data_IF_498647865673
#
_entry.id   IF_498647865673
#
_cell.length_a   1.000
_cell.length_b   1.000
_cell.length_c   1.000
_cell.angle_alpha   90.00
_cell.angle_beta   90.00
_cell.angle_gamma   90.00
#
_symmetry.space_group_name_H-M   'P 1'
#
loop_
_entity.id
_entity.type
_entity.pdbx_description
1 polymer ?
#
# COMPACT_ATOMS: atom_id res chain seq x y z
N UNK A 1 -36.13 27.28 -16.30
CA UNK A 1 -35.91 27.83 -17.47
C UNK A 1 -35.18 26.71 -18.30
N UNK A 2 -35.41 26.05 -19.06
CA UNK A 2 -36.89 26.05 -19.94
C UNK A 2 -36.09 26.54 -21.26
N UNK A 3 -36.38 25.45 -22.45
CA UNK A 3 -36.56 25.03 -23.83
C UNK A 3 -35.79 23.94 -24.23
N UNK A 4 -36.60 22.82 -24.33
CA UNK A 4 -37.79 22.74 -25.81
C UNK A 4 -36.87 22.72 -27.08
N UNK A 5 -36.95 22.06 -28.05
CA UNK A 5 -37.65 21.13 -28.34
C UNK A 5 -37.25 21.38 -30.38
N UNK A 6 -37.95 20.27 -31.00
CA UNK A 6 -38.18 20.09 -32.14
C UNK A 6 -38.46 18.77 -32.38
N UNK A 7 -39.12 17.98 -32.87
CA UNK A 7 -40.40 17.91 -33.44
C UNK A 7 -40.25 18.05 -35.10
N UNK A 8 -40.35 16.42 -36.07
CA UNK A 8 -41.37 16.50 -36.47
C UNK A 8 -40.67 16.24 -38.19
N UNK A 9 -40.45 15.09 -39.01
CA UNK A 9 -41.51 14.98 -40.52
C UNK A 9 -41.66 13.37 -40.99
N UNK A 10 -43.16 13.60 -40.62
CA UNK A 10 -43.77 12.30 -41.48
C UNK A 10 -43.11 11.47 -42.62
N UNK A 11 -43.36 10.34 -43.03
CA UNK A 11 -44.34 9.89 -43.35
C UNK A 11 -43.88 9.00 -44.61
N UNK A 12 -44.08 7.68 -45.02
CA UNK A 12 -44.59 7.05 -45.94
C UNK A 12 -44.51 5.13 -45.63
N UNK A 13 -45.90 4.41 -45.71
CA UNK A 13 -45.81 3.44 -45.96
C UNK A 13 -45.56 2.54 -46.82
N UNK A 14 -44.70 1.49 -46.99
CA UNK A 14 -44.56 0.51 -47.65
C UNK A 14 -45.53 -1.01 -46.82
N UNK A 15 -45.70 -1.39 -47.72
CA UNK A 15 -46.12 -2.90 -47.12
C UNK A 15 -45.01 -3.86 -47.68
N UNK A 16 -44.30 -4.77 -46.56
CA UNK A 16 -43.68 -5.40 -47.79
C UNK A 16 -43.66 -6.76 -46.23
N UNK A 17 -44.35 -7.47 -46.90
CA UNK A 17 -44.56 -9.11 -46.76
C UNK A 17 -43.60 -9.89 -45.66
N UNK A 18 -43.86 -10.39 -44.25
CA UNK A 18 -43.63 -10.95 -44.01
C UNK A 18 -41.89 -11.99 -44.53
N UNK A 19 -41.24 -11.84 -43.12
CA UNK A 19 -40.46 -13.32 -43.14
C UNK A 19 -39.94 -12.68 -41.74
N UNK A 20 -40.47 -13.95 -40.92
CA UNK A 20 -40.05 -13.81 -39.69
C UNK A 20 -38.27 -14.13 -39.43
N UNK A 21 -37.78 -13.21 -38.71
CA UNK A 21 -36.04 -13.74 -38.56
C UNK A 21 -35.98 -14.81 -37.98
N UNK A 22 -34.49 -15.52 -38.13
CA UNK A 22 -34.95 -16.69 -36.86
C UNK A 22 -34.33 -16.66 -35.59
N UNK A 23 -35.02 -17.30 -34.81
CA UNK A 23 -34.87 -16.71 -33.38
C UNK A 23 -33.32 -16.83 -32.69
N UNK A 24 -32.46 -15.77 -32.89
CA UNK A 24 -30.90 -15.77 -32.38
C UNK A 24 -31.16 -16.46 -31.25
N UNK A 25 -30.79 -17.60 -31.04
CA UNK A 25 -30.37 -18.72 -29.91
C UNK A 25 -29.11 -17.70 -29.14
N UNK A 26 -29.58 -16.98 -28.01
CA UNK A 26 -28.74 -16.30 -26.91
C UNK A 26 -27.77 -17.11 -26.60
N UNK A 27 -26.66 -17.65 -27.60
CA UNK A 27 -25.32 -18.71 -26.73
C UNK A 27 -25.01 -18.11 -25.64
N UNK A 28 -25.87 -18.42 -24.49
CA UNK A 28 -24.93 -18.07 -22.88
C UNK A 28 -23.41 -18.74 -22.78
N UNK A 29 -22.87 -17.56 -23.18
CA UNK A 29 -20.86 -17.73 -22.98
C UNK A 29 -21.06 -18.26 -21.81
N UNK A 30 -20.21 -19.35 -21.59
CA UNK A 30 -19.32 -20.41 -20.55
C UNK A 30 -19.15 -18.93 -19.41
N UNK A 31 -20.32 -18.95 -18.61
CA UNK A 31 -19.31 -18.10 -17.24
C UNK A 31 -17.69 -18.34 -17.01
N UNK A 32 -16.81 -17.14 -17.11
CA UNK A 32 -15.13 -17.51 -17.30
C UNK A 32 -15.22 -17.82 -15.41
N UNK A 33 -14.51 -19.28 -15.69
CA UNK A 33 -14.58 -19.62 -14.13
C UNK A 33 -13.71 -18.78 -13.35
N UNK A 34 -14.32 -18.48 -12.33
CA UNK A 34 -13.91 -17.63 -11.27
C UNK A 34 -12.33 -18.34 -10.96
N UNK A 35 -11.81 -17.13 -11.24
CA UNK A 35 -10.05 -17.37 -10.69
C UNK A 35 -9.96 -17.77 -9.39
N UNK A 36 -9.56 -19.03 -8.80
CA UNK A 36 -9.64 -19.72 -7.93
C UNK A 36 -8.31 -18.93 -7.36
N UNK A 37 -8.93 -18.23 -5.82
CA UNK A 37 -8.33 -17.62 -5.15
C UNK A 37 -7.06 -18.42 -4.33
N UNK A 38 -5.79 -17.97 -4.51
CA UNK A 38 -4.83 -18.87 -4.04
C UNK A 38 -5.02 -18.73 -2.57
N UNK A 39 -4.34 -19.81 -2.03
CA UNK A 39 -4.27 -19.89 -0.28
C UNK A 39 -4.01 -18.59 -0.04
N UNK A 40 -4.31 -17.79 1.16
CA UNK A 40 -3.33 -16.79 1.80
C UNK A 40 -2.13 -17.38 2.54
N UNK A 41 -0.89 -16.96 2.24
CA UNK A 41 0.38 -17.24 2.53
C UNK A 41 0.09 -17.08 4.00
N UNK A 42 1.24 -18.26 4.84
CA UNK A 42 1.35 -18.14 6.40
C UNK A 42 2.76 -16.94 6.27
N UNK A 43 2.86 -15.79 7.36
CA UNK A 43 3.61 -15.13 7.67
C UNK A 43 4.69 -16.00 8.62
N UNK A 44 5.89 -15.73 7.55
CA UNK A 44 7.06 -16.67 8.29
C UNK A 44 7.37 -15.70 9.50
N UNK A 45 7.98 -16.43 10.23
CA UNK A 45 9.20 -15.16 11.31
C UNK A 45 9.96 -14.81 11.07
N UNK A 46 10.28 -13.36 11.32
CA UNK A 46 11.99 -12.96 11.27
C UNK A 46 13.07 -14.15 11.36
N UNK A 47 13.89 -14.13 10.45
CA UNK A 47 15.29 -14.58 10.49
C UNK A 47 15.52 -14.15 12.12
N UNK A 48 16.19 -15.48 12.65
CA UNK A 48 16.78 -15.06 13.92
C UNK A 48 18.14 -14.58 14.45
N UNK A 49 18.54 -14.10 12.82
CA UNK A 49 20.22 -13.79 12.89
C UNK A 49 19.82 -12.55 12.61
N UNK A 50 18.48 -11.83 12.35
CA UNK A 50 18.41 -10.55 11.99
C UNK A 50 17.91 -9.39 13.18
N UNK A 51 18.63 -8.71 13.45
CA UNK A 51 18.30 -7.68 14.65
C UNK A 51 18.04 -6.41 13.97
N UNK A 52 16.50 -6.15 14.52
CA UNK A 52 15.93 -4.54 14.26
C UNK A 52 16.33 -3.44 15.82
N UNK A 53 17.30 -2.76 14.90
CA UNK A 53 17.76 -1.65 15.89
C UNK A 53 16.75 -1.41 17.03
N UNK A 54 17.66 -0.63 18.05
CA UNK A 54 17.22 -0.12 19.39
C UNK A 54 16.37 0.79 18.90
N UNK A 55 16.78 1.93 18.43
CA UNK A 55 16.22 3.39 18.37
C UNK A 55 16.69 3.74 16.68
N UNK A 56 16.37 3.80 15.59
CA UNK A 56 16.66 4.40 14.40
C UNK A 56 15.54 5.29 13.90
N UNK A 57 16.02 6.63 13.57
CA UNK A 57 15.66 7.76 12.48
C UNK A 57 15.92 7.47 11.23
N UNK A 58 14.87 7.36 10.31
CA UNK A 58 15.26 7.65 8.66
C UNK A 58 14.87 8.33 8.31
N UNK A 59 15.19 10.00 7.95
CA UNK A 59 14.78 10.66 7.07
C UNK A 59 14.64 10.61 5.64
N UNK A 60 13.84 11.13 5.11
CA UNK A 60 13.35 11.26 3.46
C UNK A 60 13.03 12.37 3.18
N UNK A 61 13.27 13.03 1.60
CA UNK A 61 13.01 13.67 1.25
C UNK A 61 11.68 12.78 0.15
N UNK A 62 10.46 13.30 -0.51
CA UNK A 62 9.76 12.76 -1.28
C UNK A 62 9.49 13.75 -2.59
N UNK A 63 9.95 13.14 -4.03
CA UNK A 63 9.74 13.76 -4.84
C UNK A 63 8.10 13.40 -5.61
N UNK A 64 7.66 14.27 -6.21
CA UNK A 64 7.01 13.90 -6.91
C UNK A 64 7.11 14.47 -8.42
N UNK A 65 7.25 13.47 -9.19
CA UNK A 65 8.55 13.46 -10.67
C UNK A 65 9.60 13.91 -10.35
N UNK A 66 9.71 15.55 -11.07
CA UNK A 66 10.96 16.06 -10.84
C UNK A 66 11.03 16.99 -9.53
N UNK A 67 9.85 17.28 -8.84
CA UNK A 67 9.62 18.26 -7.81
C UNK A 67 10.02 17.58 -6.32
N UNK A 68 10.31 18.22 -5.50
CA UNK A 68 10.61 17.80 -4.07
C UNK A 68 8.94 18.37 -3.37
N UNK A 69 8.45 17.39 -3.30
CA UNK A 69 6.86 17.29 -2.48
C UNK A 69 6.88 17.50 -0.87
N UNK A 70 7.49 16.63 -0.72
CA UNK A 70 7.68 16.89 1.01
C UNK A 70 9.07 16.26 1.69
N UNK A 71 8.76 15.76 2.84
CA UNK A 71 9.20 14.88 3.38
C UNK A 71 8.80 13.67 4.31
N UNK A 72 9.42 13.08 4.39
CA UNK A 72 9.31 11.91 5.37
C UNK A 72 9.57 11.51 6.69
N UNK A 73 9.34 11.25 7.88
CA UNK A 73 10.72 10.55 8.81
C UNK A 73 10.25 9.28 9.60
N UNK A 74 10.71 8.33 9.05
CA UNK A 74 10.50 7.46 10.31
C UNK A 74 11.41 7.05 11.17
N UNK A 75 10.47 6.78 12.17
CA UNK A 75 10.70 6.37 13.83
C UNK A 75 10.77 4.57 14.08
N UNK A 76 11.88 3.96 14.37
CA UNK A 76 12.03 2.50 14.94
C UNK A 76 12.70 2.80 16.30
N UNK A 77 11.50 2.26 17.15
CA UNK A 77 11.46 2.12 18.24
C UNK A 77 11.13 0.49 18.97
N UNK A 78 12.65 -0.25 19.65
CA UNK A 78 12.35 -1.42 19.58
C UNK A 78 11.92 -1.39 21.11
N UNK A 79 11.47 -2.33 22.01
CA UNK A 79 10.74 -2.33 23.38
C UNK A 79 10.73 -4.18 23.34
N UNK A 80 11.79 -4.74 23.83
CA UNK A 80 11.72 -6.46 24.16
C UNK A 80 11.44 -6.72 22.67
N UNK A 81 10.76 -7.08 22.55
CA UNK A 81 10.02 -8.14 21.41
C UNK A 81 9.19 -7.39 20.53
N UNK A 82 8.60 -6.21 21.23
CA UNK A 82 7.86 -5.06 20.36
C UNK A 82 8.83 -4.09 19.52
N UNK A 83 8.83 -3.92 18.21
CA UNK A 83 9.04 -2.81 17.59
C UNK A 83 8.07 -1.74 16.58
N UNK A 84 7.79 -0.53 17.64
CA UNK A 84 7.02 0.26 17.40
C UNK A 84 7.57 1.30 15.85
N UNK A 85 6.77 1.52 15.37
CA UNK A 85 7.09 2.13 14.06
C UNK A 85 6.25 3.40 13.74
N UNK A 86 6.85 4.45 13.84
CA UNK A 86 6.47 5.81 13.36
C UNK A 86 6.48 6.92 12.18
N UNK A 87 5.79 6.95 11.40
CA UNK A 87 6.07 7.61 10.12
C UNK A 87 5.56 8.81 10.09
N UNK A 88 6.11 9.83 9.69
CA UNK A 88 4.92 11.18 9.37
C UNK A 88 5.67 11.86 7.89
N UNK A 89 4.58 12.31 7.19
CA UNK A 89 4.61 12.88 6.04
C UNK A 89 4.21 13.89 5.74
N UNK A 90 4.97 15.23 5.36
CA UNK A 90 4.81 16.33 5.32
C UNK A 90 4.92 17.33 3.84
N UNK A 91 3.97 18.13 3.31
CA UNK A 91 4.41 18.48 1.95
C UNK A 91 5.36 19.59 2.27
N UNK A 92 5.86 20.42 1.64
CA UNK A 92 7.01 21.38 1.82
C UNK A 92 6.68 22.40 0.15
N UNK A 93 7.36 23.72 0.49
CA UNK A 93 7.28 24.79 -0.23
C UNK A 93 6.13 24.74 -1.38
N UNK A 94 5.54 25.30 -2.43
CA UNK A 94 4.37 25.09 -3.56
C UNK A 94 3.42 24.00 -3.66
N UNK A 95 4.11 22.79 -2.91
CA UNK A 95 3.51 21.70 -3.12
C UNK A 95 2.30 22.37 -1.72
N UNK A 96 2.88 22.45 -0.50
CA UNK A 96 2.35 22.79 0.75
C UNK A 96 1.18 23.70 0.45
N UNK A 97 1.39 24.75 -0.27
CA UNK A 97 0.37 26.07 -0.60
C UNK A 97 -0.69 25.32 -1.73
N UNK A 98 -0.63 24.55 -1.91
CA UNK A 98 -1.92 24.05 -3.03
C UNK A 98 -2.56 22.72 -2.38
N UNK A 99 -1.83 21.85 -2.37
CA UNK A 99 -2.47 20.81 -1.73
C UNK A 99 -1.35 20.48 -0.52
N UNK A 100 -1.66 21.03 0.84
CA UNK A 100 -1.21 20.67 1.98
C UNK A 100 -1.59 19.19 2.55
N UNK A 101 -0.35 18.51 3.29
CA UNK A 101 -0.27 17.12 3.79
C UNK A 101 0.28 17.26 5.03
N UNK A 102 0.24 16.36 6.31
CA UNK A 102 0.19 16.43 7.39
C UNK A 102 -0.30 15.01 7.81
N UNK A 103 0.43 14.03 7.28
CA UNK A 103 -0.21 12.42 7.49
C UNK A 103 0.69 11.97 8.60
N UNK A 104 0.13 11.35 9.79
CA UNK A 104 0.82 10.38 10.41
C UNK A 104 0.40 9.16 10.69
N UNK A 105 1.46 8.45 10.76
CA UNK A 105 1.59 6.37 10.88
C UNK A 105 1.66 6.09 11.95
N UNK A 106 1.34 4.86 12.26
CA UNK A 106 1.29 4.34 13.63
C UNK A 106 1.67 3.03 13.58
N UNK A 107 2.53 1.98 13.58
CA UNK A 107 2.41 0.34 13.47
C UNK A 107 2.84 0.22 13.92
N UNK A 108 2.73 -1.29 14.96
CA UNK A 108 3.46 -2.11 16.10
C UNK A 108 3.55 -3.47 15.41
N UNK A 109 4.68 -4.02 15.14
CA UNK A 109 4.55 -5.21 15.14
C UNK A 109 5.73 -6.00 16.01
N UNK A 110 5.73 -7.28 15.68
CA UNK A 110 6.16 -8.44 16.59
C UNK A 110 7.28 -8.57 15.77
N UNK A 111 8.62 -8.35 16.68
CA UNK A 111 10.09 -8.87 15.89
C UNK A 111 10.44 -10.03 15.65
N UNK A 112 9.36 -11.20 16.85
CA UNK A 112 9.83 -12.63 17.10
C UNK A 112 8.93 -13.08 16.03
N UNK A 113 7.55 -12.86 15.63
CA UNK A 113 6.48 -13.74 15.17
C UNK A 113 6.54 -12.33 13.39
N UNK A 114 6.59 -11.62 13.35
CA UNK A 114 6.27 -10.36 12.45
C UNK A 114 4.81 -10.03 12.13
N UNK A 115 4.26 -10.70 13.21
CA UNK A 115 2.40 -10.11 13.21
C UNK A 115 2.86 -8.82 13.95
N UNK A 116 1.95 -8.27 12.66
CA UNK A 116 1.34 -6.49 13.32
C UNK A 116 0.84 -6.62 14.69
N UNK A 117 0.58 -5.77 15.49
CA UNK A 117 -0.16 -5.44 16.58
C UNK A 117 -0.94 -4.43 16.71
N UNK A 118 -0.73 -3.68 15.58
CA UNK A 118 -2.20 -2.73 14.90
C UNK A 118 -1.27 -1.48 14.23
N UNK A 119 -2.67 -0.96 13.81
CA UNK A 119 -1.94 0.07 12.62
C UNK A 119 -3.23 1.56 12.90
N UNK A 120 -2.57 2.58 13.27
CA UNK A 120 -2.95 3.65 13.02
C UNK A 120 -2.60 4.34 11.95
N UNK A 121 -3.78 5.65 11.60
CA UNK A 121 -3.01 6.49 10.50
C UNK A 121 -4.10 7.45 10.63
N UNK A 122 -3.36 8.86 10.95
CA UNK A 122 -4.04 10.30 10.54
C UNK A 122 -3.64 10.68 9.55
N UNK A 123 -4.49 11.06 8.29
CA UNK A 123 -4.46 11.58 7.00
C UNK A 123 -4.39 13.07 6.73
N UNK A 124 -4.49 14.13 6.91
CA UNK A 124 -4.46 15.27 6.85
C UNK A 124 -4.09 15.82 5.20
N UNK A 125 -5.10 15.64 4.39
CA UNK A 125 -4.33 15.93 3.02
C UNK A 125 -5.53 16.96 2.35
N UNK A 126 -4.98 17.80 1.63
CA UNK A 126 -6.04 19.30 1.73
C UNK A 126 -7.41 19.37 2.59
N UNK A 127 -8.33 19.05 1.91
CA UNK A 127 -9.84 19.10 2.79
C UNK A 127 -10.18 17.83 3.43
N UNK A 128 -9.52 16.38 3.26
CA UNK A 128 -9.82 15.31 4.00
C UNK A 128 -8.94 15.14 5.05
N UNK A 129 -9.47 15.09 6.14
CA UNK A 129 -9.39 14.59 7.17
C UNK A 129 -9.50 13.50 8.43
N UNK A 130 -8.99 12.33 8.20
CA UNK A 130 -9.33 10.76 8.79
C UNK A 130 -8.47 10.20 9.99
N UNK A 131 -8.99 9.92 11.08
CA UNK A 131 -8.38 9.00 11.67
C UNK A 131 -8.55 7.86 11.38
N UNK A 132 -8.05 6.97 11.59
CA UNK A 132 -8.06 5.56 11.23
C UNK A 132 -7.64 4.32 12.09
N UNK A 133 -7.95 3.49 13.14
CA UNK A 133 -7.42 2.50 13.59
C UNK A 133 -7.93 1.06 13.61
N UNK A 134 -6.76 0.47 13.48
CA UNK A 134 -6.68 -1.01 12.95
C UNK A 134 -5.97 -2.00 13.87
N UNK A 135 -6.84 -2.66 14.54
CA UNK A 135 -6.38 -3.74 15.55
C UNK A 135 -6.65 -5.22 15.52
N UNK A 136 -5.82 -6.23 15.57
CA UNK A 136 -5.48 -7.68 15.40
C UNK A 136 -5.65 -8.31 16.53
N UNK A 137 -7.03 -9.17 16.26
CA UNK A 137 -7.25 -10.03 17.54
C UNK A 137 -6.75 -11.50 17.03
N UNK A 138 -5.79 -11.74 17.28
CA UNK A 138 -5.18 -13.32 16.73
C UNK A 138 -6.00 -14.64 17.82
N UNK A 139 -6.34 -14.61 18.77
CA UNK A 139 -6.93 -15.52 19.50
C UNK A 139 -8.08 -16.00 18.53
N UNK A 140 -9.32 -15.05 18.53
CA UNK A 140 -10.33 -15.20 17.74
C UNK A 140 -10.37 -15.03 16.07
N UNK A 141 -9.03 -15.03 15.60
CA UNK A 141 -9.18 -14.89 14.45
C UNK A 141 -9.72 -13.36 13.69
N UNK A 142 -9.61 -12.45 14.57
CA UNK A 142 -10.59 -11.01 14.11
C UNK A 142 -9.55 -9.46 14.07
N UNK A 143 -9.99 -8.46 13.53
CA UNK A 143 -9.68 -7.54 13.29
C UNK A 143 -10.62 -6.67 13.24
N UNK A 144 -10.42 -5.01 13.84
CA UNK A 144 -11.48 -4.49 14.02
C UNK A 144 -10.89 -3.14 13.55
N UNK A 145 -11.58 -1.77 12.16
CA UNK A 145 -11.76 -1.00 12.60
C UNK A 145 -12.74 -0.36 12.93
N UNK A 146 -11.60 0.95 13.19
CA UNK A 146 -12.17 2.69 13.83
C UNK A 146 -12.40 3.59 12.88
N UNK A 147 -12.81 4.20 11.90
CA UNK A 147 -12.50 4.97 11.18
C UNK A 147 -13.19 6.50 11.66
N UNK A 148 -13.04 7.62 11.58
CA UNK A 148 -13.24 8.97 12.11
C UNK A 148 -13.14 9.78 11.15
N UNK A 149 -14.30 10.55 10.01
CA UNK A 149 -14.35 11.74 9.19
C UNK A 149 -14.06 12.47 10.04
N UNK A 150 -12.76 13.42 10.01
CA UNK A 150 -13.16 14.35 11.17
C UNK A 150 -13.45 15.83 10.61
N UNK A 151 -13.75 15.56 9.27
CA UNK A 151 -13.92 16.83 8.22
C UNK A 151 -16.27 16.87 8.66
N UNK A 152 -16.77 15.56 8.54
CA UNK A 152 -17.94 15.40 8.39
C UNK A 152 -18.52 14.73 10.17
N UNK A 153 -17.53 15.33 10.79
CA UNK A 153 -17.66 14.47 12.14
C UNK A 153 -18.40 12.77 12.15
N UNK A 154 -18.50 12.06 11.16
CA UNK A 154 -18.71 10.70 11.13
C UNK A 154 -17.99 10.01 11.56
N UNK A 155 -18.29 8.78 11.80
CA UNK A 155 -17.08 7.49 12.83
C UNK A 155 -18.12 6.29 11.92
N UNK A 156 -17.49 4.89 11.68
CA UNK A 156 -17.91 3.94 11.81
C UNK A 156 -16.51 3.19 12.01
N UNK A 157 -17.30 1.67 12.22
CA UNK A 157 -17.00 0.50 12.95
C UNK A 157 -17.55 -0.59 12.09
N UNK A 158 -15.63 -1.48 11.78
CA UNK A 158 -16.30 -2.71 11.02
C UNK A 158 -15.12 -3.40 11.58
N UNK A 159 -15.84 -4.61 11.30
CA UNK A 159 -14.83 -5.94 11.56
C UNK A 159 -14.73 -6.94 10.09
N UNK A 160 -13.62 -7.71 10.30
CA UNK A 160 -13.44 -9.00 9.13
C UNK A 160 -12.42 -10.06 10.10
N UNK A 161 -12.49 -11.08 9.33
CA UNK A 161 -11.67 -12.45 9.99
C UNK A 161 -10.44 -11.75 9.24
N UNK A 162 -9.41 -12.33 9.80
CA UNK A 162 -8.15 -12.38 9.33
C UNK A 162 -7.60 -13.46 9.76
N UNK A 163 -6.60 -14.29 9.43
CA UNK A 163 -5.07 -15.16 9.39
C UNK A 163 -4.57 -15.04 11.08
N UNK A 164 -3.99 -16.35 11.45
CA UNK A 164 -3.59 -16.30 12.63
C UNK A 164 -2.05 -14.78 12.37
N UNK A 165 -1.76 -14.64 11.17
CA UNK A 165 -1.06 -13.74 11.34
C UNK A 165 -1.03 -12.42 10.29
N UNK A 166 -0.79 -11.30 10.17
CA UNK A 166 -0.52 -10.42 8.93
C UNK A 166 0.53 -9.40 9.17
N UNK A 167 1.03 -8.92 8.10
CA UNK A 167 1.71 -7.75 8.46
C UNK A 167 0.23 -6.29 8.17
N UNK A 168 0.86 -4.88 8.46
CA UNK A 168 0.04 -3.81 7.87
C UNK A 168 0.88 -3.35 7.04
N UNK A 169 0.46 -2.30 6.12
CA UNK A 169 1.17 -1.48 5.16
C UNK A 169 2.55 -0.49 5.17
N UNK A 170 2.86 -0.76 6.57
CA UNK A 170 3.68 0.36 7.65
C UNK A 170 4.52 -1.07 7.99
N UNK A 171 4.31 -2.04 8.77
CA UNK A 171 5.45 -3.61 9.25
C UNK A 171 6.26 -4.05 8.09
N UNK A 172 5.12 -4.04 6.81
CA UNK A 172 5.69 -4.84 5.98
C UNK A 172 6.89 -4.43 5.30
N UNK A 173 7.22 -3.58 5.23
CA UNK A 173 8.62 -2.68 4.62
C UNK A 173 9.58 -2.70 5.47
N UNK A 174 9.37 -2.81 7.24
CA UNK A 174 10.32 -3.45 7.69
C UNK A 174 10.39 -4.97 8.29
N UNK A 175 9.42 -5.79 8.19
CA UNK A 175 9.40 -7.31 7.81
C UNK A 175 9.98 -7.89 6.30
N UNK A 176 9.75 -6.97 5.37
CA UNK A 176 10.64 -7.10 4.14
C UNK A 176 12.25 -7.26 4.74
N UNK A 177 12.91 -5.88 5.17
CA UNK A 177 14.04 -5.97 5.41
C UNK A 177 14.69 -6.96 6.15
N UNK A 178 14.07 -7.84 7.10
CA UNK A 178 14.58 -8.79 7.80
C UNK A 178 14.96 -10.04 7.12
N UNK A 179 14.19 -9.97 5.91
CA UNK A 179 14.26 -11.71 4.83
C UNK A 179 15.16 -11.70 4.34
N UNK A 180 16.16 -12.68 3.75
CA UNK A 180 17.10 -13.05 3.08
C UNK A 180 16.46 -12.56 1.61
N UNK A 181 17.18 -11.73 1.20
CA UNK A 181 17.43 -10.90 -0.48
C UNK A 181 17.88 -11.40 -1.29
N UNK A 182 17.66 -12.14 -2.03
CA UNK A 182 17.94 -12.99 -2.67
C UNK A 182 18.17 -12.69 -4.23
N UNK A 183 18.35 -12.45 -5.53
CA UNK A 183 17.77 -12.51 -6.74
C UNK A 183 16.67 -13.42 -7.06
N UNK A 184 15.72 -12.87 -7.91
CA UNK A 184 14.71 -14.23 -8.01
C UNK A 184 13.87 -14.71 -6.75
N UNK A 185 14.61 -14.56 -6.20
CA UNK A 185 13.67 -14.73 -4.68
C UNK A 185 11.89 -14.07 -4.79
N UNK A 186 10.70 -14.71 -4.65
CA UNK A 186 10.00 -14.34 -4.30
C UNK A 186 9.28 -14.70 -2.62
N UNK A 187 9.03 -13.30 -1.74
CA UNK A 187 8.90 -13.77 -0.23
C UNK A 187 6.99 -13.19 -0.76
N UNK A 188 6.47 -14.11 -0.10
CA UNK A 188 4.90 -13.85 -0.35
C UNK A 188 4.28 -13.99 1.44
N UNK A 189 3.30 -13.15 1.72
CA UNK A 189 3.05 -12.79 3.17
C UNK A 189 1.47 -12.08 2.88
N UNK A 190 0.61 -12.32 4.09
CA UNK A 190 -0.93 -12.04 4.37
C UNK A 190 -0.11 -10.29 4.71
N UNK A 191 -1.04 -9.17 4.36
CA UNK A 191 -0.95 -7.58 4.59
C UNK A 191 -2.47 -7.46 4.62
N UNK A 192 -2.93 -6.93 6.04
CA UNK A 192 -4.18 -6.17 6.33
C UNK A 192 -3.97 -4.54 5.53
N UNK A 193 -5.62 -4.53 4.45
CA UNK A 193 -5.42 -3.51 3.75
C UNK A 193 -6.79 -3.04 3.99
N UNK A 194 -7.01 -2.79 5.44
CA UNK A 194 -8.12 -2.14 5.87
C UNK A 194 -9.49 -3.34 6.41
N UNK A 195 -9.95 -3.85 5.83
CA UNK A 195 -11.01 -4.63 5.81
C UNK A 195 -10.86 -6.08 5.08
N UNK A 196 -9.73 -6.06 4.59
CA UNK A 196 -9.41 -7.05 3.66
C UNK A 196 -7.81 -7.66 4.04
N UNK A 197 -7.54 -9.21 3.86
CA UNK A 197 -6.23 -9.12 3.70
C UNK A 197 -5.72 -10.03 2.19
N UNK A 198 -4.74 -9.14 1.51
CA UNK A 198 -4.55 -9.44 0.76
C UNK A 198 -2.86 -10.46 0.55
N UNK A 199 -2.50 -11.00 -0.27
CA UNK A 199 -1.30 -11.60 -0.34
C UNK A 199 -0.45 -10.82 -1.08
N UNK A 200 0.94 -10.61 -0.42
CA UNK A 200 1.42 -9.41 -1.15
C UNK A 200 3.28 -10.30 -1.47
N UNK A 201 3.49 -10.29 -2.44
CA UNK A 201 4.61 -10.86 -3.12
C UNK A 201 5.83 -9.92 -3.21
N UNK A 202 6.75 -10.06 -2.39
CA UNK A 202 8.29 -9.10 -2.34
C UNK A 202 9.03 -10.03 -3.60
N UNK A 203 9.05 -9.21 -5.00
CA UNK A 203 9.96 -10.40 -5.75
C UNK A 203 11.51 -8.95 -5.46
N UNK A 204 12.35 -10.41 -5.38
CA UNK A 204 13.70 -9.60 -5.67
C UNK A 204 14.10 -9.61 -6.79
N UNK A 205 14.47 -8.13 -7.03
CA UNK A 205 14.87 -8.26 -9.03
C UNK A 205 16.56 -8.02 -8.82
N UNK A 206 16.82 -6.86 -9.17
CA UNK A 206 18.21 -6.70 -9.45
C UNK A 206 19.69 -5.91 -7.88
N UNK A 207 20.69 -5.73 -8.47
CA UNK A 207 21.30 -5.23 -8.03
C UNK A 207 22.28 -4.36 -8.52
N UNK A 208 22.10 -2.99 -7.83
CA UNK A 208 21.98 -1.39 -8.28
C UNK A 208 22.52 -0.55 -7.73
N UNK A 209 23.68 0.12 -7.88
CA UNK A 209 23.54 1.25 -6.53
C UNK A 209 23.24 2.02 -6.36
N UNK A 210 22.62 2.61 -6.08
CA UNK A 210 21.73 4.21 -5.60
C UNK A 210 22.40 5.03 -4.67
N UNK A 211 22.56 6.25 -5.31
CA UNK A 211 22.68 7.61 -4.84
C UNK A 211 21.63 8.56 -4.00
N UNK A 212 21.99 8.69 -2.81
CA UNK A 212 21.08 9.45 -2.01
C UNK A 212 22.11 10.66 -1.38
N UNK A 213 20.99 11.66 -0.92
CA UNK A 213 22.21 12.71 0.02
C UNK A 213 22.47 12.06 0.90
N UNK A 214 21.84 10.71 1.25
CA UNK A 214 22.49 10.41 2.79
C UNK A 214 23.83 9.50 2.35
N UNK A 215 24.10 9.40 0.93
CA UNK A 215 25.33 8.62 0.28
C UNK A 215 25.11 7.80 -0.86
N UNK A 216 25.83 6.88 -0.93
CA UNK A 216 25.97 5.89 -1.84
C UNK A 216 26.35 4.34 -1.05
N UNK A 217 24.94 4.00 -2.06
CA UNK A 217 24.52 2.65 -1.48
C UNK A 217 24.70 1.20 -2.68
N UNK A 218 25.32 0.34 -2.05
CA UNK A 218 24.89 -0.99 -2.90
C UNK A 218 23.51 -1.68 -2.64
N UNK A 219 23.05 -1.89 -3.79
CA UNK A 219 21.05 -1.96 -3.05
C UNK A 219 20.69 -3.30 -3.45
N UNK A 220 19.84 -4.03 -3.07
CA UNK A 220 18.80 -5.16 -3.61
C UNK A 220 17.85 -4.21 -3.78
N UNK A 221 17.14 -4.38 -5.48
CA UNK A 221 15.76 -3.66 -5.26
C UNK A 221 14.85 -4.54 -5.28
N UNK A 222 13.46 -4.53 -4.68
CA UNK A 222 12.22 -5.09 -4.37
C UNK A 222 11.17 -4.79 -5.17
N UNK A 223 10.13 -5.37 -5.76
CA UNK A 223 9.16 -4.92 -6.04
C UNK A 223 7.74 -6.07 -5.60
N UNK A 224 6.77 -4.49 -4.91
CA UNK A 224 5.99 -5.19 -4.58
C UNK A 224 5.21 -5.96 -5.36
N UNK A 225 3.99 -6.57 -5.24
CA UNK A 225 3.25 -7.27 -6.09
C UNK A 225 2.07 -7.44 -5.07
N UNK A 226 0.84 -7.30 -6.09
CA UNK A 226 -0.76 -7.71 -5.06
C UNK A 226 -1.78 -8.04 -6.22
N UNK A 227 -2.31 -8.83 -6.28
CA UNK A 227 -3.54 -9.49 -7.05
C UNK A 227 -4.94 -8.27 -6.26
N UNK A 228 -4.84 -7.24 -5.14
CA UNK A 228 -5.99 -6.55 -5.00
C UNK A 228 -5.48 -5.85 -3.71
N UNK A 229 -5.87 -4.95 -3.47
CA UNK A 229 -5.74 -3.94 -2.24
C UNK A 229 -4.75 -2.75 -2.63
N UNK A 230 -4.16 -2.51 -1.47
CA UNK A 230 -3.36 -0.80 -1.36
C UNK A 230 -2.33 -1.12 -2.38
N UNK A 231 -1.44 -2.51 -2.07
CA UNK A 231 0.03 -2.53 -3.01
C UNK A 231 -0.48 -2.50 -4.73
N UNK A 232 -1.89 -2.42 -5.18
CA UNK A 232 -2.10 -2.97 -6.51
C UNK A 232 -2.38 -1.83 -6.98
N UNK A 233 -3.67 -0.99 -6.31
CA UNK A 233 -4.14 0.25 -6.59
C UNK A 233 -2.88 1.11 -6.34
N UNK A 234 -1.64 1.21 -5.14
CA UNK A 234 -0.50 2.51 -6.04
C UNK A 234 0.10 1.73 -7.59
N UNK A 235 -0.10 1.23 -7.96
CA UNK A 235 0.21 1.11 -9.17
C UNK A 235 1.67 -0.01 -9.03
N UNK A 236 3.31 0.14 -9.68
CA UNK A 236 4.27 -0.35 -8.92
C UNK A 236 4.95 0.16 -7.83
N UNK A 237 5.44 -0.54 -6.66
CA UNK A 237 6.30 -0.38 -5.60
C UNK A 237 7.14 -0.57 -5.65
N UNK A 238 8.28 -0.35 -5.53
CA UNK A 238 9.58 -0.70 -5.01
C UNK A 238 10.37 -0.13 -4.26
N UNK A 239 11.38 -1.04 -3.49
CA UNK A 239 12.29 -0.99 -2.75
C UNK A 239 13.38 -0.86 -2.83
N UNK A 240 14.01 0.13 -2.33
CA UNK A 240 15.79 -0.93 -2.82
C UNK A 240 16.34 -0.20 -0.94
N UNK A 241 16.80 -1.93 -0.85
CA UNK A 241 17.14 -2.28 0.38
C UNK A 241 19.11 -1.90 0.36
N UNK A 242 19.62 -1.43 1.29
CA UNK A 242 21.07 -1.45 1.32
C UNK A 242 21.36 -3.36 1.58
N UNK A 243 22.41 -3.64 0.30
CA UNK A 243 23.40 -4.41 -0.03
C UNK A 243 23.55 -5.36 1.29
N UNK A 244 23.52 -5.31 2.21
CA UNK A 244 24.36 -5.60 3.83
C UNK A 244 22.95 -6.00 4.97
N UNK A 245 24.01 -6.96 6.05
CA UNK A 245 22.95 -7.49 6.40
C UNK A 245 21.59 -6.53 7.87
N UNK A 246 21.84 -5.43 7.35
CA UNK A 246 20.84 -4.35 7.62
C UNK A 246 19.97 -4.21 6.81
N UNK A 247 20.05 -4.21 5.63
CA UNK A 247 19.19 -4.36 4.16
C UNK A 247 17.93 -2.50 4.77
N UNK A 248 18.69 -1.50 5.20
CA UNK A 248 18.32 -0.49 5.57
C UNK A 248 17.41 -0.07 4.14
N UNK A 249 16.01 0.58 4.04
CA UNK A 249 16.08 0.94 2.81
C UNK A 249 16.15 2.19 2.75
N UNK A 250 17.22 2.56 1.24
CA UNK A 250 17.41 3.68 1.01
C UNK A 250 16.94 4.56 0.19
N UNK A 251 16.05 4.07 -0.95
CA UNK A 251 14.80 4.43 -2.17
C UNK A 251 13.58 3.88 -1.75
N UNK A 252 12.71 4.26 -1.77
CA UNK A 252 11.12 3.98 -2.23
C UNK A 252 10.53 4.63 -3.43
N UNK A 253 9.55 3.67 -4.02
CA UNK A 253 9.26 4.49 -5.06
C UNK A 253 7.67 3.86 -5.32
N UNK A 254 6.81 4.57 -5.84
CA UNK A 254 5.40 4.10 -6.48
C UNK A 254 5.02 4.86 -7.61
N UNK A 255 5.01 4.14 -8.82
CA UNK A 255 4.61 4.77 -9.89
C UNK A 255 2.74 4.51 -10.12
N UNK A 256 2.49 5.03 -10.55
CA UNK A 256 0.89 5.41 -10.51
C UNK A 256 0.68 6.02 -12.03
N UNK A 257 -0.25 4.88 -12.56
CA UNK A 257 -0.32 5.03 -14.48
C UNK A 257 -1.08 6.62 -14.36
N UNK A 258 -1.40 7.28 -13.77
CA UNK A 258 -2.35 8.71 -14.36
C UNK A 258 -1.32 9.91 -13.18
N UNK A 259 -1.11 9.38 -12.22
CA UNK A 259 -0.62 10.60 -11.28
C UNK A 259 1.11 10.78 -10.87
N UNK A 260 1.89 9.98 -11.87
CA UNK A 260 3.06 9.87 -12.63
C UNK A 260 3.97 8.82 -10.74
N UNK A 261 4.64 9.17 -10.64
CA UNK A 261 6.01 8.74 -9.80
C UNK A 261 6.27 9.29 -8.82
N UNK A 262 6.18 8.55 -7.22
CA UNK A 262 6.88 9.28 -5.77
C UNK A 262 7.80 8.51 -5.46
N UNK A 263 8.75 9.42 -5.46
CA UNK A 263 9.79 8.37 -5.11
C UNK A 263 10.38 9.07 -3.72
N UNK A 264 10.82 8.48 -2.51
CA UNK A 264 11.14 8.54 -1.27
C UNK A 264 13.12 8.53 -1.94
N UNK A 265 13.64 9.54 -0.92
CA UNK A 265 15.31 9.55 -1.20
C UNK A 265 15.58 9.62 0.24
N UNK A 266 16.70 8.94 0.78
CA UNK A 266 17.14 8.95 1.66
C UNK A 266 17.99 9.72 2.72
N UNK A 267 17.71 10.80 2.78
CA UNK A 267 18.39 11.87 3.20
C UNK A 267 19.22 11.43 4.34
N UNK A 268 19.03 10.95 5.58
CA UNK A 268 19.94 11.03 6.74
C UNK A 268 19.27 9.45 7.69
N UNK A 269 20.19 8.64 8.12
CA UNK A 269 19.96 8.05 9.21
C UNK A 269 20.38 8.07 10.41
N UNK A 270 19.86 7.72 11.43
CA UNK A 270 20.26 8.23 12.89
C UNK A 270 20.31 7.16 13.67
N UNK A 271 21.15 6.83 14.51
CA UNK A 271 20.73 5.82 15.41
C UNK A 271 21.23 6.37 17.04
N UNK A 272 20.49 5.83 17.57
CA UNK A 272 20.38 5.93 19.69
C UNK A 272 20.87 4.82 20.13
#
# INVERSE_FOLDING_TARGET
MGCTGWALWMGTGVLLSGLLPPTARAQLSPARPAAAQRPIPVLQPPPGNFEYPQHQTLTYSVDWRVFTAGTTVFHLDRAGDDLKITATADSVGAVNLLFPVADNFQSGFSVKTGCSTGFNKQIQEGRRKIASELSFNYEHGRQAQNERNLVKGTATHKEANIPACVTDSLSAIFYTQSQTLMPEQTVYFPLADSMHTVTVGMKVEDREEIKTPAGTFQTVKVQATADEGVVKNRGTIRIWYTDDPRHIPVQMQASQFFWGTITFHLQSIEFK
#
